data_IF_413528404518
#
_entry.id   IF_413528404518
#
_cell.length_a   1.000
_cell.length_b   1.000
_cell.length_c   1.000
_cell.angle_alpha   90.00
_cell.angle_beta   90.00
_cell.angle_gamma   90.00
#
_symmetry.space_group_name_H-M   'P 1'
#
loop_
_entity.id
_entity.type
_entity.pdbx_description
1 polymer ?
#
# COMPACT_ATOMS: atom_id res chain seq x y z
N UNK A 1 -13.88 17.64 13.55
CA UNK A 1 -12.47 17.00 13.98
C UNK A 1 -11.55 17.35 13.79
N UNK A 2 -10.65 17.97 15.22
CA UNK A 2 -9.19 19.52 14.89
C UNK A 2 -8.71 18.45 15.03
N UNK A 3 -7.60 18.04 13.61
CA UNK A 3 -6.55 17.37 13.80
C UNK A 3 -5.13 17.70 13.19
N UNK A 4 -4.47 18.20 14.96
CA UNK A 4 -3.25 18.91 14.11
C UNK A 4 -2.15 18.26 13.13
N UNK A 5 -1.53 19.08 12.63
CA UNK A 5 -0.70 18.49 11.40
C UNK A 5 0.48 17.75 12.06
N UNK A 6 0.78 18.06 13.30
CA UNK A 6 2.31 16.96 13.96
C UNK A 6 1.52 15.49 14.19
N UNK A 7 0.07 14.83 14.58
CA UNK A 7 -0.43 14.30 14.48
C UNK A 7 -0.29 13.26 13.16
N UNK A 8 -0.74 13.93 12.16
CA UNK A 8 -0.70 13.44 10.94
C UNK A 8 0.84 13.17 10.37
N UNK A 9 2.10 13.66 10.91
CA UNK A 9 3.32 13.66 10.39
C UNK A 9 3.77 12.36 11.68
N UNK A 10 3.41 12.21 13.23
CA UNK A 10 4.01 11.17 13.49
C UNK A 10 3.23 10.18 13.33
N UNK A 11 1.82 10.08 12.98
CA UNK A 11 1.51 8.54 12.50
C UNK A 11 1.55 8.26 11.16
N UNK A 12 2.03 9.38 10.13
CA UNK A 12 2.41 9.15 8.58
C UNK A 12 3.95 8.75 9.40
N UNK A 13 4.52 8.90 10.20
CA UNK A 13 6.26 8.23 10.56
C UNK A 13 5.93 6.93 10.84
N UNK A 14 5.18 6.70 11.55
CA UNK A 14 5.12 5.04 12.25
C UNK A 14 4.62 4.54 10.85
N UNK A 15 3.31 4.68 10.16
CA UNK A 15 3.18 4.25 9.15
C UNK A 15 4.56 3.73 8.08
N UNK A 16 4.97 4.53 7.80
CA UNK A 16 5.79 4.55 6.82
C UNK A 16 7.20 3.37 7.52
N UNK A 17 7.40 3.37 8.72
CA UNK A 17 8.06 2.51 9.44
C UNK A 17 7.90 0.72 8.96
N UNK A 18 5.83 0.78 9.51
CA UNK A 18 5.55 -0.32 8.45
C UNK A 18 5.54 -0.81 7.49
N UNK A 19 5.39 -0.08 6.27
CA UNK A 19 5.43 0.01 5.27
C UNK A 19 6.69 -0.57 4.83
N UNK A 20 7.91 0.33 5.26
CA UNK A 20 9.47 -0.31 4.76
C UNK A 20 9.36 -1.04 5.35
N UNK A 21 9.29 -1.91 6.65
CA UNK A 21 9.75 -3.08 7.54
C UNK A 21 9.11 -4.07 6.58
N UNK A 22 7.80 -4.46 6.12
CA UNK A 22 7.02 -4.96 5.14
C UNK A 22 7.86 -5.65 3.91
N UNK A 23 8.07 -4.53 3.67
CA UNK A 23 8.85 -3.96 1.88
C UNK A 23 9.91 -4.51 1.90
N UNK A 24 11.29 -4.39 3.44
CA UNK A 24 12.15 -5.29 3.18
C UNK A 24 12.41 -6.70 3.86
N UNK A 25 10.99 -7.46 4.49
CA UNK A 25 10.95 -8.25 4.83
C UNK A 25 10.38 -9.38 3.59
N UNK A 26 9.74 -8.36 2.60
CA UNK A 26 9.40 -9.16 1.12
C UNK A 26 10.74 -9.32 0.18
N UNK A 27 11.18 -8.42 0.45
CA UNK A 27 12.86 -8.15 -0.57
C UNK A 27 13.78 -9.42 -0.14
N UNK A 28 13.88 -10.10 1.36
CA UNK A 28 14.58 -10.53 1.89
C UNK A 28 14.37 -11.82 1.74
N UNK A 29 12.79 -12.37 1.90
CA UNK A 29 11.97 -13.22 1.20
C UNK A 29 12.32 -14.10 -0.09
N UNK A 30 12.42 -12.85 -1.18
CA UNK A 30 12.86 -13.30 -2.54
C UNK A 30 14.35 -13.10 -2.55
N UNK A 31 15.56 -12.50 -2.33
CA UNK A 31 16.47 -13.07 -1.96
C UNK A 31 16.77 -14.42 -1.34
N UNK A 32 15.90 -15.03 -0.56
CA UNK A 32 16.12 -15.91 -0.09
C UNK A 32 15.79 -17.47 -0.92
N UNK A 33 14.74 -16.76 -1.62
CA UNK A 33 14.02 -17.70 -2.87
C UNK A 33 14.77 -17.80 -4.35
N UNK A 34 15.69 -16.63 -4.50
CA UNK A 34 17.23 -16.35 -5.45
C UNK A 34 18.01 -17.51 -5.39
N UNK A 35 18.54 -17.09 -4.00
CA UNK A 35 19.62 -18.27 -3.58
C UNK A 35 19.42 -19.60 -3.63
N UNK A 36 18.00 -20.11 -4.31
CA UNK A 36 17.42 -21.46 -3.72
C UNK A 36 17.16 -21.66 -5.53
N UNK A 37 17.69 -20.86 -6.60
CA UNK A 37 17.52 -20.86 -7.71
C UNK A 37 16.07 -20.86 -8.14
N UNK A 38 15.29 -20.37 -7.45
CA UNK A 38 13.72 -20.13 -8.23
C UNK A 38 14.13 -18.65 -8.36
N UNK A 39 12.59 -18.29 -9.40
CA UNK A 39 12.06 -16.96 -10.01
C UNK A 39 12.14 -16.10 -8.72
N UNK A 40 12.73 -14.71 -8.74
CA UNK A 40 12.15 -13.94 -8.00
C UNK A 40 11.46 -12.62 -8.61
N UNK A 41 10.60 -12.45 -8.01
CA UNK A 41 9.80 -11.64 -8.30
C UNK A 41 8.67 -10.61 -7.00
N UNK A 42 8.83 -9.18 -7.80
CA UNK A 42 7.76 -8.52 -6.89
C UNK A 42 6.16 -8.34 -7.05
N UNK A 43 5.73 -8.97 -6.50
CA UNK A 43 4.42 -9.39 -7.16
C UNK A 43 3.51 -8.04 -7.21
N UNK A 44 2.10 -7.86 -7.66
CA UNK A 44 1.36 -6.79 -7.80
C UNK A 44 0.80 -5.78 -6.37
N UNK A 45 0.59 -6.52 -5.50
CA UNK A 45 0.48 -6.41 -4.13
C UNK A 45 1.53 -5.79 -3.67
N UNK A 46 3.09 -5.99 -3.97
CA UNK A 46 4.40 -4.96 -3.23
C UNK A 46 3.82 -3.66 -3.97
N UNK A 47 3.73 -3.77 -5.42
CA UNK A 47 3.34 -2.30 -5.96
C UNK A 47 2.41 -1.75 -5.12
N UNK A 48 1.12 -2.15 -4.48
CA UNK A 48 0.14 -1.36 -3.99
C UNK A 48 0.84 -1.18 -2.73
N UNK A 49 1.50 -1.69 -1.90
CA UNK A 49 2.65 -0.89 -0.83
C UNK A 49 3.36 0.37 -1.08
N UNK A 50 4.19 -0.22 -2.19
CA UNK A 50 5.38 0.71 -2.99
C UNK A 50 4.38 2.29 -3.54
N UNK A 51 3.08 1.99 -3.82
CA UNK A 51 2.33 3.19 -4.36
C UNK A 51 1.89 4.01 -2.91
N UNK A 52 1.41 3.21 -1.56
CA UNK A 52 1.20 4.01 -0.82
C UNK A 52 1.87 4.48 -0.05
N UNK A 53 3.38 4.01 0.28
CA UNK A 53 4.41 4.85 0.24
C UNK A 53 4.80 6.01 -0.78
N UNK A 54 4.98 6.08 -1.88
CA UNK A 54 4.63 7.31 -2.45
C UNK A 54 3.56 8.28 -2.44
N UNK A 55 2.53 8.00 -2.25
CA UNK A 55 1.41 8.67 -1.91
C UNK A 55 1.72 9.53 -0.28
N UNK A 56 2.67 8.37 0.94
CA UNK A 56 2.53 9.38 1.97
C UNK A 56 3.35 10.13 2.26
N UNK A 57 4.75 9.88 1.29
CA UNK A 57 6.17 10.78 1.68
C UNK A 57 5.34 11.55 0.74
N UNK A 58 5.09 11.75 -0.23
CA UNK A 58 4.94 12.84 -1.55
C UNK A 58 3.46 13.76 -1.02
N UNK A 59 2.40 13.26 -0.71
CA UNK A 59 1.58 13.71 -0.38
C UNK A 59 1.65 14.42 1.05
N UNK A 60 2.45 13.47 2.15
CA UNK A 60 2.24 14.17 3.67
C UNK A 60 3.65 15.41 4.32
N UNK A 61 4.68 14.81 2.98
CA UNK A 61 6.30 15.66 3.64
C UNK A 61 6.10 16.16 2.88
N UNK A 62 6.69 15.87 1.29
CA UNK A 62 6.99 16.68 0.43
C UNK A 62 6.18 17.81 -0.18
N UNK A 63 4.96 17.56 -0.52
CA UNK A 63 3.98 18.42 -0.96
C UNK A 63 3.53 19.85 -0.13
N UNK A 64 3.45 19.24 1.56
CA UNK A 64 3.00 20.43 2.35
C UNK A 64 4.73 21.07 3.14
N UNK A 65 5.85 20.38 2.75
CA UNK A 65 7.17 21.34 2.82
C UNK A 65 7.36 22.60 1.59
N UNK A 66 6.92 22.20 0.44
CA UNK A 66 6.94 22.66 -0.75
C UNK A 66 6.12 23.94 -0.75
N UNK A 67 5.10 23.97 0.14
CA UNK A 67 3.90 24.53 0.17
C UNK A 67 3.10 24.43 -0.71
N UNK A 68 2.97 23.91 -1.59
CA UNK A 68 2.11 22.58 -2.19
C UNK A 68 0.34 22.18 -2.08
N UNK A 69 0.80 22.02 -0.89
CA UNK A 69 -0.60 21.13 -0.33
C UNK A 69 -0.88 22.07 1.41
N UNK A 70 -2.20 21.52 1.74
CA UNK A 70 -3.08 22.46 2.70
C UNK A 70 -3.34 21.15 3.58
N UNK A 71 -3.40 21.55 4.73
CA UNK A 71 -4.14 20.47 5.85
C UNK A 71 -4.93 19.37 5.27
N UNK A 72 -6.13 19.73 4.62
CA UNK A 72 -7.06 19.17 4.37
C UNK A 72 -6.28 17.73 2.85
N UNK A 73 -5.28 18.46 1.83
CA UNK A 73 -4.81 17.65 1.25
C UNK A 73 -3.88 16.86 2.00
N UNK A 74 -3.54 16.62 3.55
CA UNK A 74 -2.43 15.91 4.02
C UNK A 74 -3.17 15.23 4.55
N UNK A 75 -4.88 15.60 5.11
CA UNK A 75 -5.18 14.34 5.85
C UNK A 75 -6.22 13.46 4.61
N UNK A 76 -6.52 13.81 3.36
CA UNK A 76 -7.00 12.80 2.37
C UNK A 76 -5.66 11.91 2.12
N UNK A 77 -4.36 12.87 1.89
CA UNK A 77 -3.34 11.55 1.58
C UNK A 77 -2.95 10.62 2.30
N UNK A 78 -3.28 10.77 3.56
CA UNK A 78 -2.91 10.25 4.72
C UNK A 78 -4.18 8.49 4.45
N UNK A 79 -5.10 9.31 4.44
CA UNK A 79 -6.18 8.38 4.45
C UNK A 79 -6.42 7.63 3.25
N UNK A 80 -5.45 7.93 2.42
CA UNK A 80 -5.75 7.27 0.85
C UNK A 80 -4.19 5.98 1.33
N UNK A 81 -2.82 6.84 1.97
CA UNK A 81 -1.64 6.10 2.11
C UNK A 81 -2.31 4.79 3.03
N UNK A 82 -3.07 5.10 4.03
CA UNK A 82 -3.41 3.79 5.19
C UNK A 82 -4.13 2.75 4.50
N UNK A 83 -5.30 3.41 3.35
CA UNK A 83 -6.66 2.11 2.56
C UNK A 83 -5.48 1.65 2.13
N UNK A 84 -4.37 2.12 1.18
CA UNK A 84 -3.46 1.15 0.07
C UNK A 84 -2.47 0.29 1.24
N UNK A 85 -2.23 0.68 2.39
CA UNK A 85 -1.29 -0.12 3.08
C UNK A 85 -2.02 -1.32 3.55
N UNK A 86 -3.15 -0.83 3.98
CA UNK A 86 -4.33 -1.69 4.97
C UNK A 86 -4.44 -2.78 3.56
N UNK A 87 -4.93 -2.71 2.60
CA UNK A 87 -4.90 -3.40 1.76
C UNK A 87 -3.70 -4.53 0.98
N UNK A 88 -2.73 -4.16 1.00
CA UNK A 88 -1.30 -4.87 0.49
C UNK A 88 -1.67 -6.29 1.43
N UNK A 89 -1.82 -6.35 2.32
CA UNK A 89 -1.68 -7.45 3.36
C UNK A 89 -2.51 -8.43 2.79
N UNK A 90 -4.25 -8.31 2.56
CA UNK A 90 -4.81 -9.06 1.92
C UNK A 90 -4.58 -9.09 0.13
N UNK A 91 -4.07 -8.05 -0.60
CA UNK A 91 -3.42 -8.67 -1.83
C UNK A 91 -1.79 -9.42 -1.75
N UNK A 92 -1.63 -9.74 -0.69
CA UNK A 92 -0.16 -10.37 -0.64
C UNK A 92 -0.85 -12.09 0.05
N UNK A 93 -2.03 -11.94 0.33
CA UNK A 93 -2.23 -13.27 1.18
C UNK A 93 -3.17 -13.92 -0.26
N UNK A 94 -3.70 -12.92 -0.92
CA UNK A 94 -4.37 -13.33 -2.68
C UNK A 94 -2.96 -13.93 -3.27
N UNK A 95 -2.01 -13.16 -3.17
CA UNK A 95 -0.75 -13.73 -4.31
C UNK A 95 -0.61 -15.03 -3.95
N UNK A 96 -0.78 -15.57 -2.74
CA UNK A 96 -0.33 -17.05 -1.88
C UNK A 96 -1.21 -17.91 -2.23
N UNK A 97 -2.55 -17.78 -2.91
CA UNK A 97 -4.07 -18.35 -2.92
C UNK A 97 -4.27 -18.66 -1.28
N UNK A 98 -4.40 -17.85 -0.34
CA UNK A 98 -4.78 -18.09 0.68
C UNK A 98 -5.97 -18.35 0.94
N UNK A 99 -6.91 -17.42 0.24
CA UNK A 99 -8.44 -17.47 0.55
C UNK A 99 -9.32 -18.81 0.08
N UNK A 100 -8.50 -19.39 -0.61
CA UNK A 100 -9.48 -20.79 -0.83
C UNK A 100 -8.37 -22.22 -0.47
N UNK A 101 -8.73 -22.86 0.89
CA UNK A 101 -8.17 -23.89 0.79
C UNK A 101 -8.15 -25.01 0.24
N UNK A 102 -8.55 -24.96 -0.58
CA UNK A 102 -8.82 -26.02 -1.86
C UNK A 102 -8.15 -25.71 -2.88
N UNK A 103 -7.59 -24.62 -3.07
CA UNK A 103 -6.01 -24.36 -4.06
C UNK A 103 -5.04 -24.73 -3.30
N UNK A 104 -3.97 -25.29 -4.18
CA UNK A 104 -2.37 -24.73 -3.82
C UNK A 104 -1.99 -23.56 -4.09
N UNK A 105 -1.16 -23.48 -3.47
CA UNK A 105 0.40 -22.27 -4.11
C UNK A 105 0.20 -21.71 -5.62
N UNK A 106 -0.13 -21.33 -6.25
CA UNK A 106 0.31 -20.50 -7.98
C UNK A 106 1.91 -20.20 -8.11
N UNK A 107 2.02 -20.52 -9.04
CA UNK A 107 3.34 -19.58 -9.77
C UNK A 107 3.23 -18.68 -10.70
N UNK A 108 2.19 -18.42 -10.49
CA UNK A 108 1.68 -17.30 -11.38
C UNK A 108 2.00 -15.66 -11.07
N UNK A 109 2.48 -15.00 -11.92
CA UNK A 109 2.92 -13.77 -11.50
C UNK A 109 2.23 -12.43 -10.80
N UNK A 110 0.65 -12.97 -11.40
CA UNK A 110 -0.63 -12.61 -10.82
C UNK A 110 -1.87 -13.45 -10.93
N UNK A 111 -1.98 -14.20 -10.11
CA UNK A 111 -3.21 -15.22 -9.86
C UNK A 111 -4.57 -14.44 -9.77
N UNK A 112 -5.56 -15.32 -9.85
CA UNK A 112 -6.68 -15.12 -9.82
C UNK A 112 -7.17 -13.82 -8.70
N UNK A 113 -6.83 -14.28 -7.25
CA UNK A 113 -7.04 -13.83 -5.80
C UNK A 113 -6.73 -12.77 -6.32
N UNK A 114 -5.56 -12.57 -6.68
CA UNK A 114 -4.19 -11.20 -6.63
C UNK A 114 -5.37 -9.61 -6.98
N UNK A 115 -5.64 -10.87 -8.51
CA UNK A 115 -6.33 -9.97 -9.29
C UNK A 115 -7.73 -9.17 -8.62
N UNK A 116 -8.62 -9.84 -8.48
CA UNK A 116 -9.78 -9.80 -7.34
C UNK A 116 -9.26 -8.55 -6.33
N UNK A 117 -8.30 -8.85 -5.64
CA UNK A 117 -8.22 -7.91 -4.50
C UNK A 117 -7.71 -7.23 -4.54
N UNK A 118 -6.56 -6.60 -5.83
CA UNK A 118 -5.99 -5.55 -6.24
C UNK A 118 -7.26 -4.74 -7.10
N UNK A 119 -8.20 -5.20 -7.94
CA UNK A 119 -9.39 -4.33 -8.37
C UNK A 119 -9.78 -3.87 -7.52
N UNK A 120 -10.32 -4.34 -6.18
CA UNK A 120 -10.77 -4.05 -4.93
C UNK A 120 -10.34 -2.63 -4.27
N UNK A 121 -9.19 -3.00 -3.92
CA UNK A 121 -7.97 -1.61 -3.45
C UNK A 121 -8.28 -0.58 -4.46
N UNK A 122 -8.28 -0.80 -5.96
CA UNK A 122 -8.19 0.24 -6.88
C UNK A 122 -9.59 1.22 -6.48
N UNK A 123 -11.09 0.00 -6.79
CA UNK A 123 -12.50 0.65 -6.59
C UNK A 123 -12.12 1.28 -5.39
N UNK A 124 -12.01 0.65 -4.04
CA UNK A 124 -12.06 1.23 -3.46
C UNK A 124 -10.90 3.23 -2.80
N UNK A 125 -9.82 3.33 -3.62
CA UNK A 125 -8.66 3.94 -3.48
C UNK A 125 -9.61 4.97 -4.57
N UNK A 126 -10.11 4.84 -5.62
CA UNK A 126 -10.83 6.06 -6.94
C UNK A 126 -12.08 6.44 -5.83
N UNK A 127 -12.87 5.67 -5.35
CA UNK A 127 -13.94 5.98 -4.74
C UNK A 127 -13.55 6.97 -3.69
N UNK A 128 -12.91 6.38 -2.70
CA UNK A 128 -12.21 7.85 -1.55
C UNK A 128 -11.11 8.97 -2.28
N UNK A 129 -10.99 8.83 -3.74
CA UNK A 129 -10.51 9.59 -4.14
C UNK A 129 -11.57 10.69 -4.69
N UNK A 130 -12.25 10.45 -5.29
CA UNK A 130 -13.67 11.07 -5.73
C UNK A 130 -14.35 11.60 -4.83
N UNK A 131 -14.62 11.27 -3.28
CA UNK A 131 -15.01 11.43 -2.24
C UNK A 131 -14.33 12.78 -1.37
N UNK A 132 -13.33 12.63 -1.53
CA UNK A 132 -12.16 13.59 -1.06
C UNK A 132 -12.46 15.19 -1.92
N UNK A 133 -12.07 14.49 -3.50
CA UNK A 133 -12.38 16.07 -4.54
C UNK A 133 -13.59 16.45 -4.05
N UNK A 134 -14.52 15.36 -4.38
CA UNK A 134 -15.87 16.78 -3.69
C UNK A 134 -16.36 17.38 -2.55
N UNK A 135 -15.60 16.81 -1.65
CA UNK A 135 -15.56 17.28 0.14
C UNK A 135 -14.48 18.54 0.11
N UNK A 136 -13.46 18.76 -0.79
CA UNK A 136 -12.61 19.70 -0.94
C UNK A 136 -12.99 21.08 -0.09
#
# INVERSE_FOLDING_TARGET
MNIQLSDLWTAAGILLGFQVTSFAARVNREISIGEKERITWLPPADIVNLFSMFVLVIGIYILPVLGFANQKFITYAFGLAVLLFIGYPFALAAHYDMYNRKTKRSFEYFPYQEKVVVITIAILAIAYVVIALIKR
#
